data_IF_881923600358
#
_entry.id   IF_881923600358
#
_cell.length_a   1.000
_cell.length_b   1.000
_cell.length_c   1.000
_cell.angle_alpha   90.00
_cell.angle_beta   90.00
_cell.angle_gamma   90.00
#
_symmetry.space_group_name_H-M   'P 1'
#
loop_
_entity.id
_entity.type
_entity.pdbx_description
1 polymer ?
#
# COMPACT_ATOMS: atom_id res chain seq x y z
N UNK A 1 -25.88 -23.34 -32.77
CA UNK A 1 -25.09 -22.32 -32.06
C UNK A 1 -23.52 -23.13 -32.18
N UNK A 2 -22.68 -22.46 -32.61
CA UNK A 2 -21.12 -23.37 -32.83
C UNK A 2 -20.38 -23.38 -31.73
N UNK A 3 -20.22 -24.39 -31.64
CA UNK A 3 -18.63 -24.60 -30.63
C UNK A 3 -17.63 -24.11 -31.65
N UNK A 4 -16.85 -23.58 -31.53
CA UNK A 4 -16.18 -22.87 -32.11
C UNK A 4 -14.67 -23.43 -31.57
N UNK A 5 -14.27 -24.93 -32.09
CA UNK A 5 -12.73 -25.27 -31.82
C UNK A 5 -11.73 -24.30 -31.60
N UNK A 6 -11.28 -23.32 -30.12
CA UNK A 6 -10.48 -22.34 -30.42
C UNK A 6 -9.21 -23.25 -30.45
N UNK A 7 -8.54 -22.49 -31.40
CA UNK A 7 -7.15 -23.09 -32.00
C UNK A 7 -5.93 -22.98 -31.20
N UNK A 8 -5.23 -23.66 -30.89
CA UNK A 8 -3.90 -23.11 -29.93
C UNK A 8 -3.10 -22.05 -30.43
N UNK A 9 -3.28 -21.41 -31.28
CA UNK A 9 -2.77 -20.17 -31.48
C UNK A 9 -3.38 -18.90 -30.62
N UNK A 10 -4.59 -19.33 -31.11
CA UNK A 10 -5.86 -18.63 -30.28
C UNK A 10 -5.82 -18.50 -29.06
N UNK A 11 -5.83 -19.63 -28.29
CA UNK A 11 -5.63 -19.68 -26.68
C UNK A 11 -4.18 -19.29 -26.41
N UNK A 12 -3.44 -19.53 -27.21
CA UNK A 12 -2.24 -18.89 -26.22
C UNK A 12 -1.71 -17.36 -26.37
N UNK A 13 -2.43 -16.96 -27.94
CA UNK A 13 -2.48 -15.65 -27.82
C UNK A 13 -3.26 -14.74 -27.19
N UNK A 14 -4.50 -15.73 -26.34
CA UNK A 14 -5.04 -15.16 -25.25
C UNK A 14 -4.55 -15.33 -23.96
N UNK A 15 -4.18 -16.35 -23.64
CA UNK A 15 -3.08 -16.19 -22.37
C UNK A 15 -2.07 -15.17 -22.33
N UNK A 16 -1.49 -14.98 -23.33
CA UNK A 16 -0.57 -14.13 -23.57
C UNK A 16 -1.01 -12.20 -23.12
N UNK A 17 -2.27 -12.05 -23.59
CA UNK A 17 -2.81 -11.02 -23.31
C UNK A 17 -3.64 -11.06 -21.70
N UNK A 18 -4.10 -12.50 -21.51
CA UNK A 18 -4.29 -12.17 -20.20
C UNK A 18 -3.83 -11.71 -19.27
N UNK A 19 -2.04 -12.77 -19.33
CA UNK A 19 -1.08 -12.13 -18.36
C UNK A 19 -0.54 -10.62 -18.35
N UNK A 20 -0.67 -10.20 -19.42
CA UNK A 20 -0.02 -8.69 -19.46
C UNK A 20 -1.39 -7.78 -19.38
N UNK A 21 -2.35 -8.05 -18.81
CA UNK A 21 -3.67 -7.61 -18.22
C UNK A 21 -3.41 -7.59 -17.04
N UNK A 22 -3.66 -9.00 -16.61
CA UNK A 22 -2.67 -9.01 -15.07
C UNK A 22 -2.13 -8.15 -14.19
N UNK A 23 -1.08 -8.11 -14.99
CA UNK A 23 0.38 -7.16 -14.66
C UNK A 23 0.09 -5.78 -14.50
N UNK A 24 -1.08 -5.00 -15.29
CA UNK A 24 -0.72 -3.73 -15.72
C UNK A 24 -2.21 -3.85 -14.60
N UNK A 25 -3.06 -4.26 -14.35
CA UNK A 25 -4.12 -4.05 -13.22
C UNK A 25 -3.64 -4.17 -11.75
N UNK A 26 -2.23 -5.02 -11.68
CA UNK A 26 -1.65 -5.69 -10.37
C UNK A 26 -0.80 -4.33 -10.08
N UNK A 27 -0.33 -3.55 -11.17
CA UNK A 27 0.64 -2.37 -10.80
C UNK A 27 -0.11 -1.40 -10.76
N UNK A 28 -1.44 -0.93 -11.53
CA UNK A 28 -2.52 0.27 -10.63
C UNK A 28 -2.95 0.11 -9.18
N UNK A 29 -3.65 -0.97 -8.81
CA UNK A 29 -3.62 -1.22 -7.66
C UNK A 29 -2.95 -0.86 -6.64
N UNK A 30 -1.49 -1.77 -7.24
CA UNK A 30 0.14 -1.35 -6.06
C UNK A 30 -0.05 0.03 -6.37
N UNK A 31 -0.55 0.98 -6.81
CA UNK A 31 -0.07 2.64 -7.07
C UNK A 31 -1.33 3.39 -7.51
N UNK A 32 -1.86 3.05 -6.53
CA UNK A 32 -3.93 2.90 -6.40
C UNK A 32 -3.93 4.16 -6.67
N UNK A 33 -2.98 5.11 -5.38
CA UNK A 33 -3.36 6.56 -4.82
C UNK A 33 -2.77 7.64 -6.34
N UNK A 34 -1.47 7.13 -6.88
CA UNK A 34 -1.46 7.49 -8.29
C UNK A 34 -2.29 7.60 -9.23
N UNK A 35 -2.79 6.24 -9.44
CA UNK A 35 -3.41 6.55 -10.48
C UNK A 35 -4.96 6.21 -10.47
N UNK A 36 -5.40 6.70 -9.32
CA UNK A 36 -6.69 7.09 -8.56
C UNK A 36 -6.90 7.97 -7.95
N UNK A 37 -6.34 9.55 -8.03
CA UNK A 37 -6.25 10.41 -6.97
C UNK A 37 -7.40 10.80 -6.45
N UNK A 38 -7.55 10.35 -5.02
CA UNK A 38 -8.89 11.22 -4.74
C UNK A 38 -9.96 10.50 -4.91
N UNK A 39 -9.62 8.85 -5.43
CA UNK A 39 -10.67 8.35 -5.68
C UNK A 39 -11.43 8.22 -7.11
N UNK A 40 -10.86 9.22 -7.91
CA UNK A 40 -11.50 9.48 -9.09
C UNK A 40 -10.58 8.83 -10.09
N UNK A 41 -10.81 8.73 -11.58
CA UNK A 41 -12.56 9.05 -11.45
C UNK A 41 -13.52 7.71 -10.64
N UNK A 42 -14.73 8.36 -10.24
CA UNK A 42 -15.27 7.14 -9.25
C UNK A 42 -15.67 5.91 -9.63
N UNK A 43 -15.46 4.71 -8.42
CA UNK A 43 -15.82 3.70 -9.16
C UNK A 43 -14.43 3.12 -10.32
N UNK A 44 -13.60 4.04 -10.24
CA UNK A 44 -12.61 3.01 -11.12
C UNK A 44 -11.57 2.47 -10.87
N UNK A 45 -11.18 2.41 -9.62
CA UNK A 45 -10.23 1.60 -8.65
C UNK A 45 -11.37 0.19 -8.37
N UNK A 46 -12.42 0.38 -8.00
CA UNK A 46 -13.62 -1.24 -8.02
C UNK A 46 -14.20 -1.77 -9.16
N UNK A 47 -13.84 -0.58 -10.45
CA UNK A 47 -14.02 -1.25 -11.63
C UNK A 47 -12.54 -2.67 -11.78
N UNK A 48 -11.39 -1.72 -11.25
CA UNK A 48 -9.84 -2.24 -11.65
C UNK A 48 -9.71 -3.50 -10.68
N UNK A 49 -10.58 -3.56 -9.43
CA UNK A 49 -10.39 -4.95 -8.53
C UNK A 49 -11.40 -5.98 -9.12
N UNK A 50 -12.38 -5.65 -9.77
CA UNK A 50 -13.53 -6.31 -10.01
C UNK A 50 -13.07 -7.20 -11.14
N UNK A 51 -12.17 -6.27 -12.07
CA UNK A 51 -11.62 -6.86 -13.88
C UNK A 51 -10.57 -7.49 -13.81
N UNK A 52 -9.73 -7.35 -12.18
CA UNK A 52 -8.61 -8.51 -12.06
C UNK A 52 -9.27 -9.68 -11.47
N UNK A 53 -10.27 -9.56 -10.45
CA UNK A 53 -11.19 -10.70 -9.92
C UNK A 53 -11.55 -11.65 -11.46
N UNK A 54 -12.13 -11.16 -12.49
CA UNK A 54 -12.41 -12.23 -13.43
C UNK A 54 -11.57 -12.08 -14.25
N UNK A 55 -10.04 -11.44 -14.36
CA UNK A 55 -8.44 -11.83 -15.51
C UNK A 55 -8.31 -13.39 -14.30
N UNK A 56 -8.29 -13.22 -12.89
CA UNK A 56 -8.00 -14.68 -12.22
C UNK A 56 -9.03 -15.57 -11.83
N UNK A 57 -10.24 -15.21 -12.15
CA UNK A 57 -10.98 -16.15 -12.02
C UNK A 57 -10.96 -17.31 -13.49
N UNK A 58 -10.46 -18.58 -12.80
CA UNK A 58 -10.91 -19.69 -14.26
C UNK A 58 -12.26 -20.25 -13.57
N UNK A 59 -12.29 -20.88 -15.22
CA UNK A 59 -13.56 -21.31 -15.43
C UNK A 59 -13.97 -22.63 -14.26
N UNK A 60 -13.40 -22.79 -13.75
CA UNK A 60 -13.97 -24.20 -12.73
C UNK A 60 -14.58 -22.97 -11.62
N UNK A 61 -15.74 -22.73 -11.00
CA UNK A 61 -16.35 -22.52 -10.01
C UNK A 61 -16.03 -23.17 -8.62
N UNK A 62 -15.06 -22.14 -8.07
CA UNK A 62 -14.90 -22.63 -6.47
C UNK A 62 -14.43 -21.46 -5.61
N UNK A 63 -14.27 -21.69 -4.85
CA UNK A 63 -13.61 -21.11 -3.22
C UNK A 63 -12.17 -20.60 -3.64
N UNK A 64 -11.41 -21.70 -3.99
CA UNK A 64 -10.13 -21.36 -4.81
C UNK A 64 -9.39 -20.30 -5.62
N UNK A 65 -10.58 -19.06 -6.37
CA UNK A 65 -10.36 -18.31 -7.35
C UNK A 65 -10.74 -17.37 -6.78
N UNK A 66 -11.50 -17.14 -5.11
CA UNK A 66 -11.53 -16.07 -4.09
C UNK A 66 -10.23 -16.10 -3.51
N UNK A 67 -9.65 -16.78 -3.26
CA UNK A 67 -8.44 -16.54 -2.45
C UNK A 67 -7.06 -16.17 -3.11
N UNK A 68 -6.80 -16.89 -4.43
CA UNK A 68 -6.22 -16.46 -5.20
C UNK A 68 -6.19 -14.63 -5.22
N UNK A 69 -7.43 -14.32 -5.12
CA UNK A 69 -7.69 -12.63 -5.55
C UNK A 69 -7.11 -12.09 -4.32
N UNK A 70 -8.05 -12.50 -3.37
CA UNK A 70 -7.58 -12.24 -2.35
C UNK A 70 -5.91 -11.97 -1.82
N UNK A 71 -4.88 -12.75 -2.46
CA UNK A 71 -3.39 -12.98 -2.23
C UNK A 71 -3.22 -11.87 -2.92
N UNK A 72 -3.65 -11.84 -4.13
CA UNK A 72 -2.90 -10.71 -4.89
C UNK A 72 -3.10 -9.47 -4.49
N UNK A 73 -4.47 -9.34 -4.33
CA UNK A 73 -5.21 -7.87 -3.93
C UNK A 73 -4.22 -7.61 -1.96
N UNK A 74 -3.76 -8.79 -1.62
CA UNK A 74 -3.03 -8.22 -0.30
C UNK A 74 -1.32 -7.54 -0.10
N UNK A 75 -0.83 -8.77 -1.81
CA UNK A 75 0.15 -8.18 -1.73
C UNK A 75 0.41 -6.58 -2.75
N UNK A 76 -0.72 -6.76 -3.16
CA UNK A 76 -0.60 -4.87 -3.84
C UNK A 76 -0.77 -4.18 -2.94
N UNK A 77 -1.35 -3.99 -1.86
CA UNK A 77 -1.36 -3.48 -0.68
C UNK A 77 0.15 -3.19 -0.02
N UNK A 78 0.45 -4.93 0.38
CA UNK A 78 1.83 -4.67 0.79
C UNK A 78 2.66 -3.64 -0.07
N UNK A 79 2.92 -3.81 -1.17
CA UNK A 79 3.49 -3.14 -2.43
C UNK A 79 3.60 -1.30 -1.97
N UNK A 80 2.17 -1.49 -2.39
CA UNK A 80 1.87 0.20 -2.17
C UNK A 80 2.17 0.93 -0.99
N UNK A 81 2.16 -0.48 0.25
CA UNK A 81 2.87 0.74 1.71
C UNK A 81 3.97 0.38 1.57
N UNK A 82 4.97 -0.42 0.86
CA UNK A 82 6.29 -0.14 1.12
C UNK A 82 6.49 1.01 -0.09
N UNK A 83 5.97 1.17 -1.20
CA UNK A 83 6.36 2.54 -2.44
C UNK A 83 5.83 3.70 -1.85
N UNK A 84 5.30 4.00 -0.96
CA UNK A 84 4.58 5.12 -0.66
C UNK A 84 5.35 5.84 0.78
N UNK A 85 6.08 4.52 1.41
CA UNK A 85 6.72 4.84 2.50
C UNK A 85 8.02 5.28 2.12
N UNK A 86 8.59 4.70 1.61
CA UNK A 86 9.97 4.90 0.52
C UNK A 86 9.90 6.04 0.37
N UNK A 87 8.44 6.41 -0.54
CA UNK A 87 9.02 8.28 -1.16
C UNK A 87 8.35 8.98 -0.02
N UNK A 88 7.68 9.08 0.85
CA UNK A 88 7.69 9.65 2.12
C UNK A 88 8.92 10.04 2.54
N UNK A 89 10.14 8.73 2.86
CA UNK A 89 11.25 9.24 3.40
C UNK A 89 12.41 9.47 2.48
N UNK A 90 12.05 9.24 0.97
CA UNK A 90 13.08 10.33 0.26
C UNK A 90 12.40 11.77 0.23
N UNK A 91 11.34 11.93 0.36
CA UNK A 91 10.54 13.74 0.69
C UNK A 91 11.68 14.47 1.88
N UNK A 92 11.34 13.63 2.92
CA UNK A 92 12.26 14.28 3.70
C UNK A 92 13.85 14.04 3.88
N UNK A 93 14.47 13.49 2.45
CA UNK A 93 15.79 13.42 2.24
C UNK A 93 16.31 12.50 3.57
N UNK A 94 15.49 11.16 4.71
CA UNK A 94 15.68 10.79 5.64
C UNK A 94 17.31 9.96 5.48
N UNK A 95 17.52 9.03 4.47
CA UNK A 95 18.68 8.45 4.30
C UNK A 95 19.88 9.37 4.08
N UNK A 96 19.96 10.26 3.04
CA UNK A 96 20.71 11.07 3.10
C UNK A 96 21.36 12.04 4.13
N UNK A 97 20.61 12.12 4.88
CA UNK A 97 20.48 13.25 5.91
C UNK A 97 21.05 12.18 6.79
N UNK A 98 20.68 10.74 7.28
CA UNK A 98 21.36 9.83 7.91
C UNK A 98 22.96 9.92 7.69
N UNK A 99 23.14 9.85 5.97
CA UNK A 99 24.22 9.28 5.78
C UNK A 99 25.00 10.19 6.49
N UNK A 100 24.89 11.74 6.11
CA UNK A 100 25.60 13.33 6.57
C UNK A 100 25.85 13.33 8.15
N UNK A 101 25.30 12.73 8.98
CA UNK A 101 25.60 12.90 10.48
C UNK A 101 24.78 13.33 10.99
N UNK A 102 23.16 13.47 10.90
CA UNK A 102 22.19 14.59 11.70
C UNK A 102 22.48 14.65 12.86
N UNK A 103 21.94 15.10 13.91
CA UNK A 103 22.13 15.21 15.53
C UNK A 103 21.33 13.95 15.95
N UNK A 104 20.87 13.60 16.67
CA UNK A 104 19.96 12.74 17.34
C UNK A 104 18.74 13.44 17.78
N UNK A 105 18.27 14.49 17.78
CA UNK A 105 17.39 15.39 17.93
C UNK A 105 16.81 15.58 16.51
N UNK A 106 18.16 16.22 15.50
CA UNK A 106 16.79 16.27 14.11
C UNK A 106 16.64 14.95 13.09
N UNK A 107 17.34 13.69 14.00
CA UNK A 107 16.63 12.28 13.55
C UNK A 107 15.54 12.07 13.66
N UNK A 108 14.96 12.30 15.36
CA UNK A 108 13.35 12.91 15.44
C UNK A 108 12.64 13.35 14.84
N UNK A 109 13.26 15.02 14.84
CA UNK A 109 12.15 15.85 14.40
C UNK A 109 11.37 15.33 12.42
N UNK A 110 12.73 14.21 11.69
CA UNK A 110 12.65 14.07 10.61
C UNK A 110 11.51 12.91 10.91
N UNK A 111 11.94 12.17 11.81
CA UNK A 111 10.47 11.13 12.16
C UNK A 111 9.06 11.62 12.37
N UNK A 112 9.27 12.65 12.89
CA UNK A 112 7.75 13.36 13.77
C UNK A 112 7.06 14.00 12.03
N UNK A 113 7.92 14.43 11.24
CA UNK A 113 7.73 14.98 10.01
C UNK A 113 6.84 13.59 8.82
N UNK A 114 7.96 12.61 9.23
CA UNK A 114 7.48 11.46 8.39
C UNK A 114 6.24 10.53 9.25
N UNK A 115 5.80 10.39 10.30
CA UNK A 115 4.96 9.75 11.04
C UNK A 115 3.27 10.76 10.82
N UNK A 116 3.60 12.71 10.61
CA UNK A 116 2.64 13.09 10.50
C UNK A 116 2.31 12.93 8.91
N UNK A 117 3.26 12.79 7.56
CA UNK A 117 2.83 12.50 6.68
C UNK A 117 2.40 11.16 6.53
N UNK A 118 2.54 10.08 6.81
CA UNK A 118 2.12 8.94 7.33
C UNK A 118 0.55 8.97 7.44
N UNK A 119 0.59 9.28 8.91
CA UNK A 119 -1.03 9.67 9.45
C UNK A 119 -1.58 10.42 8.22
N UNK A 120 -1.58 11.60 7.41
CA UNK A 120 -2.65 12.20 6.65
C UNK A 120 -2.97 11.16 5.42
N UNK A 121 -1.65 10.59 5.47
CA UNK A 121 -1.75 9.65 3.82
C UNK A 121 -2.74 8.39 4.39
N UNK A 122 -2.44 7.94 5.92
CA UNK A 122 -3.28 6.46 5.72
C UNK A 122 -5.53 7.38 5.74
N UNK A 123 -5.80 8.50 6.37
CA UNK A 123 -6.67 9.18 6.35
C UNK A 123 -7.31 9.44 5.16
N UNK A 124 -6.44 9.78 4.30
CA UNK A 124 -6.23 9.79 2.68
C UNK A 124 -7.11 9.15 2.27
N UNK A 125 -6.50 7.79 2.09
CA UNK A 125 -6.63 6.45 1.77
C UNK A 125 -7.97 5.76 2.76
N UNK A 126 -8.05 6.30 3.42
CA UNK A 126 -9.85 5.52 4.26
C UNK A 126 -10.70 6.54 3.61
N UNK A 127 -11.08 8.24 3.45
CA UNK A 127 -11.76 8.62 2.97
C UNK A 127 -12.00 8.68 1.42
N UNK A 128 -10.87 8.77 0.82
CA UNK A 128 -11.25 8.23 -0.52
C UNK A 128 -11.13 6.63 -1.19
N UNK A 129 -10.42 5.85 -0.70
CA UNK A 129 -10.19 4.70 -1.12
C UNK A 129 -11.13 3.40 -0.58
N UNK A 130 -11.25 3.71 0.80
CA UNK A 130 -11.95 2.36 1.69
C UNK A 130 -13.31 2.01 0.92
N UNK A 131 -14.14 2.66 0.24
CA UNK A 131 -15.42 2.28 -0.40
C UNK A 131 -15.18 0.98 -1.90
N UNK A 132 -13.91 1.68 -2.12
CA UNK A 132 -13.64 0.80 -3.64
C UNK A 132 -13.03 -0.62 -3.04
N UNK A 133 -12.12 -0.69 -1.98
CA UNK A 133 -11.76 -2.28 -0.97
C UNK A 133 -12.19 -2.57 0.13
N UNK A 134 -14.38 -2.24 -0.06
CA UNK A 134 -15.13 -2.88 1.32
C UNK A 134 -15.03 -4.38 1.14
N UNK A 135 -15.11 -4.94 -0.04
CA UNK A 135 -14.58 -6.24 0.12
C UNK A 135 -13.28 -6.96 0.69
N UNK A 136 -12.29 -6.14 1.13
CA UNK A 136 -10.69 -5.94 0.88
C UNK A 136 -10.76 -5.31 2.15
N UNK A 137 -11.49 -5.05 3.09
CA UNK A 137 -11.51 -3.75 4.42
C UNK A 137 -10.31 -4.22 5.12
N UNK A 138 -10.23 -5.88 5.52
CA UNK A 138 -9.23 -6.15 6.64
C UNK A 138 -8.05 -6.05 5.87
N UNK A 139 -7.98 -6.30 4.29
CA UNK A 139 -6.92 -5.65 3.99
C UNK A 139 -6.16 -4.31 4.11
N UNK A 140 -6.91 -3.64 4.14
CA UNK A 140 -6.82 -2.54 4.34
C UNK A 140 -6.47 -2.16 5.73
N UNK A 141 -6.71 -2.48 6.54
CA UNK A 141 -6.41 -2.24 8.13
C UNK A 141 -4.69 -3.09 7.78
N UNK A 142 -4.11 -4.24 7.33
CA UNK A 142 -3.12 -5.15 7.00
C UNK A 142 -2.33 -4.13 6.48
N UNK A 143 -2.86 -3.41 5.67
CA UNK A 143 -1.81 -2.37 4.61
C UNK A 143 -1.34 -1.01 5.53
N UNK A 144 -2.24 -0.58 6.45
CA UNK A 144 -1.90 0.32 7.42
C UNK A 144 -0.78 -0.47 8.23
N UNK A 145 -0.83 -1.50 8.99
CA UNK A 145 -0.13 -1.93 9.93
C UNK A 145 1.08 -2.48 9.05
N UNK A 146 1.17 -2.43 8.01
CA UNK A 146 2.39 -2.70 7.00
C UNK A 146 2.95 -1.48 7.09
N UNK A 147 2.39 -0.01 6.91
CA UNK A 147 3.12 0.98 6.80
C UNK A 147 4.05 1.30 8.22
N UNK A 148 3.24 0.83 9.62
CA UNK A 148 3.89 0.97 10.69
C UNK A 148 4.81 0.14 11.31
N UNK A 149 4.82 -0.90 10.42
CA UNK A 149 5.86 -1.88 10.73
C UNK A 149 7.23 -1.22 10.12
N UNK A 150 7.27 -0.51 8.97
CA UNK A 150 8.14 0.14 8.12
C UNK A 150 8.70 1.43 9.30
N UNK A 151 7.82 2.27 9.44
CA UNK A 151 8.19 2.89 10.52
C UNK A 151 8.93 2.64 11.51
N UNK A 152 8.45 1.32 12.32
CA UNK A 152 8.44 0.96 13.52
C UNK A 152 10.47 0.75 13.50
N UNK A 153 10.70 0.22 11.87
CA UNK A 153 12.15 0.01 12.20
C UNK A 153 13.33 1.46 12.08
N UNK A 154 12.79 2.62 11.53
CA UNK A 154 13.20 3.28 11.24
C UNK A 154 13.45 4.25 13.16
N UNK A 155 12.23 3.97 13.52
CA UNK A 155 12.04 4.95 14.52
C UNK A 155 12.53 4.28 15.11
N UNK A 156 13.10 2.78 15.72
CA UNK A 156 13.64 2.07 16.78
C UNK A 156 15.15 2.62 16.27
N UNK A 157 15.53 2.79 15.03
CA UNK A 157 17.35 3.21 14.79
C UNK A 157 17.25 4.62 15.56
N UNK A 158 16.39 5.62 15.29
CA UNK A 158 16.52 6.97 15.57
C UNK A 158 16.58 6.93 17.03
N UNK A 159 15.49 6.27 17.74
CA UNK A 159 15.89 6.41 19.37
C UNK A 159 17.32 5.29 20.32
N UNK A 160 17.42 4.55 19.43
CA UNK A 160 18.63 4.06 20.10
C UNK A 160 19.75 4.51 19.92
N UNK A 161 19.66 5.81 19.30
CA UNK A 161 20.76 6.88 19.17
C UNK A 161 20.63 8.17 19.72
N UNK A 162 19.75 8.33 20.64
CA UNK A 162 19.16 9.24 21.95
C UNK A 162 19.98 8.85 23.08
N UNK A 163 20.47 10.51 23.37
CA UNK A 163 21.62 9.66 24.92
C UNK A 163 20.12 10.07 25.88
N UNK A 164 20.33 9.74 26.97
CA UNK A 164 19.75 9.36 27.74
C UNK A 164 19.33 10.38 28.66
N UNK A 165 18.43 10.57 29.47
CA UNK A 165 17.22 11.58 30.11
C UNK A 165 17.03 12.83 28.88
N UNK A 166 16.98 12.35 27.48
CA UNK A 166 16.31 13.36 26.36
C UNK A 166 14.72 12.67 26.51
N UNK A 167 13.86 13.90 26.21
CA UNK A 167 12.57 13.99 25.96
C UNK A 167 12.09 14.47 24.53
N UNK A 168 12.86 14.46 23.45
CA UNK A 168 13.11 15.05 22.19
C UNK A 168 11.71 13.98 21.58
N UNK A 169 11.69 13.21 21.70
CA UNK A 169 10.82 12.12 20.97
C UNK A 169 9.47 12.29 21.74
N UNK A 170 9.22 12.78 22.86
CA UNK A 170 7.50 13.13 23.19
C UNK A 170 6.75 13.13 22.13
N UNK A 171 6.74 15.06 21.69
CA UNK A 171 6.00 14.53 20.28
C UNK A 171 5.66 13.55 19.23
N UNK A 172 6.67 12.79 19.40
CA UNK A 172 6.21 11.65 18.30
C UNK A 172 5.54 10.92 18.82
N UNK A 173 5.71 10.52 20.02
CA UNK A 173 5.04 9.94 21.23
C UNK A 173 2.84 10.11 21.09
N UNK A 174 3.44 11.08 21.65
CA UNK A 174 1.54 12.34 21.11
C UNK A 174 1.04 11.85 20.01
N UNK A 175 1.65 12.42 19.51
CA UNK A 175 1.01 11.72 17.79
C UNK A 175 0.59 10.57 17.51
N UNK A 176 1.46 9.68 17.38
CA UNK A 176 1.19 8.29 17.37
C UNK A 176 0.01 7.83 18.53
N UNK A 177 0.06 7.99 19.58
CA UNK A 177 -0.95 7.55 20.53
C UNK A 177 -2.02 8.32 19.98
N UNK A 178 -2.07 9.69 20.00
CA UNK A 178 -3.59 10.47 18.77
C UNK A 178 -3.99 9.40 17.95
N UNK A 179 -3.05 9.00 17.13
CA UNK A 179 -3.61 8.59 16.08
C UNK A 179 -4.53 7.20 16.12
N UNK A 180 -3.93 6.22 17.24
CA UNK A 180 -4.08 4.66 17.63
C UNK A 180 -4.67 4.71 18.33
N UNK A 181 -5.25 5.89 19.00
CA UNK A 181 -6.43 6.01 20.28
C UNK A 181 -7.68 6.47 19.40
N UNK A 182 -7.87 6.72 18.28
CA UNK A 182 -8.88 7.47 17.49
C UNK A 182 -9.56 6.33 16.76
N UNK A 183 -8.85 5.47 15.98
CA UNK A 183 -9.31 4.47 15.34
C UNK A 183 -9.60 3.70 16.14
#
# INVERSE_FOLDING_TARGET
DGVGTVTLNERDRFNQVKSRLRALLEKQITNFRHCFPFGRPEGALKATLSLLERVLMKDTQGSLGSEEVHNVVKRCLENAALVNYTQICSEVSLEERIASGISPAARIDDLIRIAEMCVDLLKEIDEYHAEAFAWYSELLVEHAETYWSLFLVDMQAALAVQPPDTWDAFPLFELLNDYLCQD
#
